data_IF_709300529508
#
_entry.id   IF_709300529508
#
_cell.length_a   1.000
_cell.length_b   1.000
_cell.length_c   1.000
_cell.angle_alpha   90.00
_cell.angle_beta   90.00
_cell.angle_gamma   90.00
#
_symmetry.space_group_name_H-M   'P 1'
#
loop_
_entity.id
_entity.type
_entity.pdbx_description
1 polymer ?
#
# COMPACT_ATOMS: atom_id res chain seq x y z
N UNK A 1 -27.89 5.32 17.49
CA UNK A 1 -26.80 5.81 18.97
C UNK A 1 -26.08 5.09 19.12
N UNK A 2 -25.16 4.77 18.33
CA UNK A 2 -23.65 3.95 18.72
C UNK A 2 -22.48 4.96 17.49
N UNK A 3 -22.26 6.28 17.42
CA UNK A 3 -21.69 6.74 16.81
C UNK A 3 -20.23 7.25 17.32
N UNK A 4 -20.35 7.09 18.89
CA UNK A 4 -19.34 7.53 20.04
C UNK A 4 -18.07 6.49 19.99
N UNK A 5 -17.87 5.98 19.76
CA UNK A 5 -16.94 4.71 20.55
C UNK A 5 -15.48 4.28 19.23
N UNK A 6 -15.38 5.49 18.20
CA UNK A 6 -14.71 4.73 17.09
C UNK A 6 -13.18 5.60 16.69
N UNK A 7 -13.67 6.89 17.22
CA UNK A 7 -12.62 7.90 16.68
C UNK A 7 -11.19 8.30 17.95
N UNK A 8 -10.66 7.23 18.09
CA UNK A 8 -9.17 7.29 19.00
C UNK A 8 -8.18 8.10 18.51
N UNK A 9 -8.01 8.39 17.01
CA UNK A 9 -7.56 9.12 16.34
C UNK A 9 -7.86 9.92 15.40
N UNK A 10 -7.86 11.40 14.88
CA UNK A 10 -8.19 12.25 14.06
C UNK A 10 -8.20 11.89 12.75
N UNK A 11 -9.13 12.10 11.52
CA UNK A 11 -8.87 11.56 10.18
C UNK A 11 -7.29 11.84 10.04
N UNK A 12 -7.14 11.42 8.50
CA UNK A 12 -5.70 11.57 7.99
C UNK A 12 -5.48 13.08 7.64
N UNK A 13 -6.55 13.56 7.20
CA UNK A 13 -6.35 14.88 6.85
C UNK A 13 -5.89 16.10 7.65
N UNK A 14 -6.83 15.25 8.87
CA UNK A 14 -7.00 16.27 10.13
C UNK A 14 -5.38 16.32 10.79
N UNK A 15 -4.64 15.38 10.49
CA UNK A 15 -2.81 14.55 11.16
C UNK A 15 -2.24 15.57 10.17
N UNK A 16 -2.62 15.62 9.00
CA UNK A 16 -1.73 16.15 7.89
C UNK A 16 -1.77 17.42 8.11
N UNK A 17 -2.67 18.25 8.60
CA UNK A 17 -2.73 19.51 8.64
C UNK A 17 -2.15 19.80 10.33
N UNK A 18 -2.46 19.40 11.14
CA UNK A 18 -1.61 19.21 12.44
C UNK A 18 -0.08 18.80 12.19
N UNK A 19 0.38 18.12 11.29
CA UNK A 19 1.74 17.64 11.33
C UNK A 19 2.33 19.18 10.39
N UNK A 20 1.79 19.65 9.25
CA UNK A 20 1.67 20.92 8.83
C UNK A 20 1.76 21.87 9.60
N UNK A 21 1.35 22.13 10.90
CA UNK A 21 1.63 23.47 11.82
C UNK A 21 2.53 23.13 12.87
N UNK A 22 2.67 21.61 13.09
CA UNK A 22 3.55 21.12 13.96
C UNK A 22 5.09 21.67 13.21
N UNK A 23 5.42 21.51 11.94
CA UNK A 23 6.80 21.54 10.93
C UNK A 23 6.70 22.79 10.74
N UNK A 24 5.77 24.03 10.55
CA UNK A 24 5.88 25.08 10.61
C UNK A 24 6.59 25.89 12.13
N UNK A 25 6.21 25.64 13.05
CA UNK A 25 6.43 26.10 14.35
C UNK A 25 8.22 25.45 14.85
N UNK A 26 8.40 24.15 14.57
CA UNK A 26 9.78 23.82 14.49
C UNK A 26 10.81 24.94 13.50
N UNK A 27 9.79 24.81 12.34
CA UNK A 27 11.04 25.18 11.15
C UNK A 27 11.38 27.59 11.68
N UNK A 28 9.92 27.54 12.37
CA UNK A 28 10.18 28.81 12.77
C UNK A 28 11.02 29.57 14.09
N UNK A 29 11.68 27.77 14.80
CA UNK A 29 12.47 28.02 16.68
C UNK A 29 13.57 27.43 15.96
N UNK A 30 13.75 26.56 15.08
CA UNK A 30 15.18 25.81 14.76
C UNK A 30 15.26 26.62 13.30
N UNK A 31 15.08 27.09 12.61
CA UNK A 31 15.85 27.35 10.95
C UNK A 31 15.92 28.88 11.48
N UNK A 32 17.23 29.14 10.31
CA UNK A 32 17.86 30.54 10.81
C UNK A 32 17.80 31.03 9.09
N UNK A 33 16.58 32.30 8.90
CA UNK A 33 16.12 32.74 7.64
C UNK A 33 17.34 33.42 7.35
N UNK A 34 17.39 32.66 6.19
CA UNK A 34 18.43 32.78 4.56
C UNK A 34 18.46 34.32 4.03
N UNK A 35 17.63 34.84 3.96
CA UNK A 35 16.88 36.16 3.42
C UNK A 35 16.45 37.51 4.96
N UNK A 36 16.85 38.72 4.67
CA UNK A 36 16.76 39.57 4.93
C UNK A 36 15.07 39.91 5.23
N UNK A 37 14.29 38.97 5.45
CA UNK A 37 12.93 39.06 4.85
C UNK A 37 11.94 38.45 6.26
N UNK A 38 10.70 38.56 6.25
CA UNK A 38 9.71 37.62 7.09
C UNK A 38 10.51 36.24 6.88
N UNK A 39 11.08 35.58 7.81
CA UNK A 39 10.97 34.25 7.99
C UNK A 39 9.46 33.34 7.70
N UNK A 40 8.23 33.58 8.28
CA UNK A 40 7.21 33.52 7.78
C UNK A 40 6.27 33.14 6.75
N UNK A 41 7.05 34.26 5.96
CA UNK A 41 6.54 34.39 4.50
C UNK A 41 7.60 33.52 3.84
N UNK A 42 8.92 33.21 3.64
CA UNK A 42 9.86 32.01 3.19
C UNK A 42 9.25 30.79 3.54
N UNK A 43 8.86 30.47 4.67
CA UNK A 43 8.60 29.16 4.88
C UNK A 43 7.56 28.66 4.10
N UNK A 44 5.96 29.90 4.29
CA UNK A 44 4.81 30.00 3.69
C UNK A 44 5.43 29.55 1.85
N UNK A 45 6.09 30.34 1.48
CA UNK A 45 6.75 30.01 -0.17
C UNK A 45 7.19 28.75 -0.61
N UNK A 46 8.09 27.91 0.53
CA UNK A 46 8.56 27.17 0.86
C UNK A 46 7.89 25.80 0.77
N UNK A 47 6.81 25.67 1.56
CA UNK A 47 5.60 24.76 1.55
C UNK A 47 4.84 25.44 0.75
N UNK A 48 4.61 26.08 0.06
CA UNK A 48 3.58 26.14 -1.49
C UNK A 48 4.27 25.80 -2.37
N UNK A 49 5.72 25.71 -2.28
CA UNK A 49 6.20 25.35 -3.69
C UNK A 49 6.55 23.72 -3.35
N UNK A 50 6.61 22.99 -2.46
CA UNK A 50 6.60 21.91 -2.06
C UNK A 50 5.13 20.85 -2.64
N UNK A 51 3.88 22.12 -2.31
CA UNK A 51 2.77 21.32 -2.49
C UNK A 51 2.70 20.96 -3.80
N UNK A 52 3.39 22.04 -5.29
CA UNK A 52 3.25 21.79 -6.31
C UNK A 52 4.38 21.36 -7.10
N UNK A 53 5.29 20.34 -6.30
CA UNK A 53 6.46 19.85 -6.70
C UNK A 53 6.33 19.16 -8.35
N UNK A 54 6.50 19.32 -9.63
CA UNK A 54 5.90 18.27 -10.08
C UNK A 54 6.60 16.79 -9.84
N UNK A 55 7.66 16.80 -9.39
CA UNK A 55 8.17 15.27 -9.24
C UNK A 55 7.40 14.68 -8.53
N UNK A 56 6.83 15.20 -7.26
CA UNK A 56 6.04 14.57 -6.23
C UNK A 56 4.25 14.48 -6.38
N UNK A 57 4.22 15.40 -7.23
CA UNK A 57 3.01 15.28 -8.30
C UNK A 57 2.79 14.28 -9.18
N UNK A 58 3.38 13.96 -9.69
CA UNK A 58 3.31 13.15 -10.67
C UNK A 58 3.14 11.64 -10.13
N UNK A 59 4.48 11.23 -9.03
CA UNK A 59 4.39 10.23 -7.81
C UNK A 59 3.33 10.01 -7.15
N UNK A 60 2.18 11.43 -6.47
CA UNK A 60 0.94 10.91 -6.17
C UNK A 60 0.12 10.52 -7.19
N UNK A 61 0.10 10.83 -8.18
CA UNK A 61 -0.20 10.09 -9.69
C UNK A 61 -0.24 8.46 -10.04
N UNK A 62 1.10 8.17 -9.77
CA UNK A 62 1.34 7.21 -10.00
C UNK A 62 0.64 5.95 -8.87
N UNK A 63 0.97 6.55 -7.64
CA UNK A 63 -0.47 5.86 -6.94
C UNK A 63 -1.15 6.08 -6.60
N UNK A 64 -1.91 6.91 -6.72
CA UNK A 64 -3.36 6.67 -7.22
C UNK A 64 -3.94 5.31 -8.56
N UNK A 65 -3.17 5.53 -9.25
CA UNK A 65 -3.52 4.65 -10.38
C UNK A 65 -3.45 3.14 -9.95
N UNK A 66 -2.20 3.45 -8.90
CA UNK A 66 -1.84 1.74 -8.43
C UNK A 66 -3.15 1.02 -7.90
N UNK A 67 -3.01 2.13 -6.82
CA UNK A 67 -4.48 1.52 -5.98
C UNK A 67 -5.68 1.42 -6.79
N UNK A 68 -6.38 2.64 -7.49
CA UNK A 68 -7.33 2.10 -8.79
C UNK A 68 -7.33 1.37 -9.40
N UNK A 69 -6.20 1.19 -10.14
CA UNK A 69 -6.47 0.00 -11.50
C UNK A 69 -6.22 -1.13 -10.53
N UNK A 70 -5.49 -1.64 -9.73
CA UNK A 70 -5.33 -2.98 -8.09
C UNK A 70 -6.95 -3.28 -8.22
N UNK A 71 -7.31 -2.72 -7.59
CA UNK A 71 -8.95 -2.50 -7.55
C UNK A 71 -9.96 -2.73 -8.06
N UNK A 72 -9.61 -2.20 -9.34
CA UNK A 72 -10.45 -2.39 -10.15
C UNK A 72 -10.57 -4.00 -11.31
N UNK A 73 -8.89 -4.23 -11.08
CA UNK A 73 -9.09 -6.11 -11.37
C UNK A 73 -9.51 -6.80 -10.37
N UNK A 74 -8.93 -6.35 -9.10
CA UNK A 74 -9.86 -7.44 -8.18
C UNK A 74 -11.22 -7.39 -8.00
N UNK A 75 -11.92 -6.47 -8.69
CA UNK A 75 -13.46 -6.51 -8.97
C UNK A 75 -13.92 -7.19 -9.88
N UNK A 76 -12.98 -7.91 -10.59
CA UNK A 76 -13.28 -8.85 -11.93
C UNK A 76 -13.63 -9.83 -11.86
N UNK A 77 -14.45 -10.64 -13.06
CA UNK A 77 -15.00 -11.80 -13.33
C UNK A 77 -14.20 -12.88 -12.99
N UNK A 78 -13.24 -13.27 -13.60
CA UNK A 78 -12.16 -14.07 -13.46
C UNK A 78 -11.28 -13.93 -11.75
N UNK A 79 -11.02 -12.84 -11.27
CA UNK A 79 -10.90 -12.99 -9.82
C UNK A 79 -12.15 -13.30 -9.06
N UNK A 80 -13.24 -12.79 -9.28
CA UNK A 80 -14.37 -13.61 -8.29
C UNK A 80 -14.55 -14.71 -8.47
N UNK A 81 -14.47 -15.79 -9.81
CA UNK A 81 -14.04 -16.70 -9.98
C UNK A 81 -13.18 -17.68 -9.40
N UNK A 82 -12.22 -17.77 -9.22
CA UNK A 82 -10.79 -17.76 -8.74
C UNK A 82 -11.19 -18.23 -7.45
N UNK A 83 -11.81 -16.97 -6.11
CA UNK A 83 -12.21 -17.18 -5.24
C UNK A 83 -13.55 -18.02 -4.55
N UNK A 84 -14.16 -17.93 -5.51
CA UNK A 84 -15.26 -18.90 -5.18
C UNK A 84 -14.50 -20.35 -5.25
N UNK A 85 -13.69 -20.64 -6.42
CA UNK A 85 -12.86 -22.37 -6.23
C UNK A 85 -12.01 -22.37 -5.27
N UNK A 86 -11.30 -21.67 -4.54
CA UNK A 86 -10.48 -21.59 -3.64
C UNK A 86 -11.57 -21.68 -1.98
N UNK A 87 -12.38 -20.74 -2.25
CA UNK A 87 -13.16 -21.06 -1.05
C UNK A 87 -13.78 -22.38 -0.88
N UNK A 88 -14.11 -23.47 -1.31
CA UNK A 88 -14.41 -24.36 -1.24
C UNK A 88 -13.80 -25.54 -0.04
N UNK A 89 -12.37 -25.15 0.22
CA UNK A 89 -11.36 -25.68 0.53
C UNK A 89 -11.39 -24.62 2.40
N UNK A 90 -12.00 -24.07 2.37
CA UNK A 90 -12.32 -22.89 3.64
C UNK A 90 -13.29 -24.02 4.55
N UNK A 91 -13.11 -25.11 5.03
CA UNK A 91 -14.14 -26.08 5.46
C UNK A 91 -14.10 -25.55 7.10
N UNK A 92 -13.05 -25.01 7.68
CA UNK A 92 -13.06 -24.33 9.20
C UNK A 92 -12.19 -23.26 9.44
N UNK A 93 -11.82 -22.49 10.28
CA UNK A 93 -11.20 -21.69 10.71
C UNK A 93 -10.09 -21.55 10.21
N UNK A 94 -9.27 -22.62 10.72
CA UNK A 94 -8.23 -22.97 10.60
C UNK A 94 -7.54 -23.17 9.38
N UNK A 95 -7.91 -23.71 8.04
CA UNK A 95 -7.91 -24.02 6.67
C UNK A 95 -8.11 -22.79 6.24
N UNK A 96 -9.49 -22.11 6.59
CA UNK A 96 -9.76 -20.81 6.12
C UNK A 96 -9.05 -19.68 6.66
N UNK A 97 -8.66 -19.19 7.79
CA UNK A 97 -7.38 -18.38 7.46
C UNK A 97 -6.20 -18.48 7.15
N UNK A 98 -5.97 -19.56 7.00
CA UNK A 98 -4.42 -20.10 6.36
C UNK A 98 -4.23 -19.51 5.02
N UNK A 99 -5.30 -20.24 4.08
CA UNK A 99 -5.71 -19.93 3.12
C UNK A 99 -5.99 -18.80 2.80
N UNK A 100 -7.00 -17.73 2.92
CA UNK A 100 -6.94 -16.06 3.09
C UNK A 100 -5.89 -15.72 3.15
N UNK A 101 -5.06 -16.29 4.25
CA UNK A 101 -3.57 -15.34 4.16
C UNK A 101 -2.34 -15.25 3.56
N UNK A 102 -2.37 -16.73 2.98
CA UNK A 102 -1.05 -17.08 2.18
C UNK A 102 -2.04 -16.42 0.63
N UNK A 103 -2.67 -16.28 0.02
CA UNK A 103 -3.61 -15.64 -1.35
C UNK A 103 -3.46 -14.15 -0.94
N UNK A 104 -3.69 -13.96 0.28
CA UNK A 104 -3.68 -12.40 0.49
C UNK A 104 -2.35 -11.81 0.22
N UNK A 105 -1.10 -12.41 1.43
CA UNK A 105 0.22 -11.90 1.06
C UNK A 105 0.93 -12.11 -0.37
N UNK A 106 0.03 -13.33 -1.10
CA UNK A 106 0.76 -13.65 -2.33
C UNK A 106 0.48 -12.77 -3.36
N UNK A 107 -1.10 -12.40 -3.29
CA UNK A 107 -1.32 -10.96 -4.29
C UNK A 107 -0.76 -10.25 -3.96
N UNK A 108 -0.63 -9.26 -2.31
CA UNK A 108 -0.31 -8.21 -2.39
C UNK A 108 0.91 -7.87 -2.84
N UNK A 109 2.14 -8.46 -2.74
CA UNK A 109 3.14 -8.84 -3.02
C UNK A 109 3.22 -8.28 -4.72
N UNK A 110 2.37 -8.36 -5.63
CA UNK A 110 2.18 -8.39 -7.50
C UNK A 110 1.37 -6.29 -7.09
N UNK A 111 1.13 -6.19 -6.49
CA UNK A 111 0.45 -4.82 -6.16
C UNK A 111 -0.91 -4.71 -4.85
N UNK A 112 -0.20 -4.14 -4.25
CA UNK A 112 -1.06 -3.77 -2.86
C UNK A 112 -2.31 -3.77 -2.84
N UNK A 113 -2.70 -2.14 -3.86
CA UNK A 113 -4.52 -2.21 -4.09
C UNK A 113 -5.35 -3.44 -4.45
N UNK A 114 -4.68 -4.20 -5.41
CA UNK A 114 -5.23 -5.58 -5.66
C UNK A 114 -5.41 -6.18 -4.34
N UNK A 115 -4.39 -6.87 -3.63
CA UNK A 115 -4.22 -7.51 -2.16
C UNK A 115 -5.15 -7.11 -1.58
N UNK A 116 -5.38 -5.49 -0.98
CA UNK A 116 -6.18 -5.77 -0.14
C UNK A 116 -7.42 -5.40 0.00
N UNK A 117 -7.73 -5.66 -1.49
CA UNK A 117 -9.69 -5.69 -2.00
C UNK A 117 -9.78 -7.46 -2.80
N UNK A 118 -8.52 -8.18 -2.92
CA UNK A 118 -8.98 -9.30 -2.97
C UNK A 118 -9.02 -10.10 -1.57
N UNK A 119 -8.30 -9.84 -0.53
CA UNK A 119 -8.77 -9.85 0.36
C UNK A 119 -10.43 -9.88 1.49
N UNK A 120 -10.40 -9.14 1.29
CA UNK A 120 -11.88 -7.94 1.51
C UNK A 120 -13.05 -9.30 1.17
N UNK A 121 -12.56 -9.31 -0.08
CA UNK A 121 -13.85 -9.70 -0.93
C UNK A 121 -13.26 -11.36 -0.86
N UNK A 122 -12.24 -12.26 -0.71
CA UNK A 122 -11.80 -13.26 -0.27
C UNK A 122 -12.90 -13.54 1.46
N UNK A 123 -12.72 -12.84 2.36
CA UNK A 123 -12.77 -13.15 3.79
C UNK A 123 -14.63 -12.85 3.96
N UNK A 124 -15.22 -11.83 2.66
CA UNK A 124 -16.80 -11.93 2.88
C UNK A 124 -16.93 -13.52 1.97
N UNK A 125 -16.71 -13.39 0.98
CA UNK A 125 -17.10 -15.14 0.67
C UNK A 125 -17.10 -16.54 1.17
N UNK A 126 -15.97 -15.83 1.84
CA UNK A 126 -15.75 -17.40 2.70
C UNK A 126 -16.56 -17.30 4.03
N UNK A 127 -16.94 -16.27 4.36
CA UNK A 127 -17.82 -15.64 5.88
C UNK A 127 -19.86 -16.48 4.92
N UNK A 128 -19.91 -16.01 3.68
CA UNK A 128 -21.16 -16.03 2.51
C UNK A 128 -20.88 -17.29 2.59
N UNK A 129 -19.61 -18.44 2.58
CA UNK A 129 -19.89 -19.94 1.98
C UNK A 129 -20.12 -20.80 3.79
N UNK A 130 -19.55 -20.11 4.92
CA UNK A 130 -19.66 -20.29 5.96
C UNK A 130 -21.38 -20.65 6.51
N UNK A 131 -21.87 -19.70 5.57
CA UNK A 131 -23.67 -19.19 6.45
C UNK A 131 -23.90 -20.30 5.46
N UNK A 132 -24.31 -20.22 4.15
CA UNK A 132 -24.90 -21.24 3.65
C UNK A 132 -24.77 -22.54 3.35
N UNK A 133 -23.39 -22.84 4.28
CA UNK A 133 -22.99 -24.62 4.49
C UNK A 133 -23.03 -24.96 5.91
N UNK A 134 -23.86 -23.89 6.87
CA UNK A 134 -23.69 -24.11 8.48
C UNK A 134 -22.25 -24.42 9.10
N UNK A 135 -21.26 -23.93 9.05
CA UNK A 135 -19.91 -24.10 8.84
C UNK A 135 -19.65 -23.42 10.15
N UNK A 136 -19.14 -23.04 11.41
CA UNK A 136 -18.56 -22.44 12.31
C UNK A 136 -17.16 -21.74 11.68
N UNK A 137 -16.98 -20.58 11.90
CA UNK A 137 -15.96 -19.61 11.81
C UNK A 137 -15.85 -18.44 12.94
N UNK A 138 -14.74 -18.26 13.13
CA UNK A 138 -14.64 -17.02 13.64
C UNK A 138 -14.43 -15.80 12.24
N UNK A 139 -15.03 -15.38 12.33
CA UNK A 139 -15.29 -14.20 10.95
C UNK A 139 -14.48 -13.12 11.52
N UNK A 140 -14.00 -12.53 12.63
CA UNK A 140 -12.73 -11.48 13.07
C UNK A 140 -11.41 -11.92 12.76
N UNK A 141 -11.27 -13.33 12.61
CA UNK A 141 -9.89 -13.96 12.32
C UNK A 141 -10.07 -14.10 10.51
N UNK A 142 -10.91 -14.32 9.99
CA UNK A 142 -10.80 -14.22 8.76
C UNK A 142 -10.71 -12.73 8.25
N UNK A 143 -11.33 -11.71 8.76
CA UNK A 143 -11.46 -10.40 8.05
C UNK A 143 -9.57 -10.66 8.53
N UNK A 144 -9.18 -10.39 9.73
CA UNK A 144 -7.54 -10.08 9.73
C UNK A 144 -6.58 -10.93 8.92
N UNK A 145 -7.12 -12.13 8.33
CA UNK A 145 -6.33 -13.28 7.37
C UNK A 145 -6.59 -11.99 6.07
N UNK A 146 -7.81 -11.83 5.86
CA UNK A 146 -7.91 -11.02 4.68
C UNK A 146 -7.13 -9.68 4.72
N UNK A 147 -6.62 -8.97 5.78
CA UNK A 147 -6.18 -8.04 5.99
C UNK A 147 -4.33 -7.66 5.52
N UNK A 148 -3.85 -9.15 6.02
CA UNK A 148 -2.14 -9.60 6.52
C UNK A 148 -1.66 -9.21 4.77
N UNK A 149 -2.58 -9.00 3.84
CA UNK A 149 -1.51 -8.90 2.75
C UNK A 149 -0.73 -7.43 2.92
N UNK A 150 -1.30 -6.59 3.59
CA UNK A 150 -0.39 -5.28 4.11
C UNK A 150 0.94 -5.17 4.89
N UNK A 151 1.25 -6.47 5.36
CA UNK A 151 2.46 -6.86 5.79
C UNK A 151 3.65 -6.82 4.80
N UNK A 152 3.59 -7.32 3.37
CA UNK A 152 4.36 -7.31 2.44
C UNK A 152 4.68 -6.70 1.01
N UNK A 153 3.22 -5.52 1.18
CA UNK A 153 2.84 -4.42 0.00
C UNK A 153 4.22 -3.56 -0.10
N UNK A 154 4.63 -2.88 0.67
CA UNK A 154 5.92 -1.76 0.44
C UNK A 154 6.85 -2.93 0.12
N UNK A 155 7.37 -3.81 0.15
CA UNK A 155 8.39 -4.61 -0.38
C UNK A 155 8.12 -5.63 -1.29
N UNK A 156 6.87 -5.27 -2.06
CA UNK A 156 6.57 -5.69 -3.30
C UNK A 156 6.61 -5.43 -4.21
N UNK A 157 6.18 -5.77 -5.85
CA UNK A 157 6.34 -4.97 -6.70
C UNK A 157 5.82 -3.96 -6.96
N UNK A 158 5.31 -3.15 -6.24
CA UNK A 158 3.90 -1.95 -6.21
C UNK A 158 4.43 -0.88 -4.92
N UNK A 159 5.72 -1.37 -4.10
CA UNK A 159 5.82 -0.77 -2.93
C UNK A 159 6.27 0.77 -3.46
N UNK A 160 5.91 1.76 -2.60
CA UNK A 160 6.04 2.96 -3.03
C UNK A 160 7.54 3.49 -2.99
N UNK A 161 8.50 3.30 -1.84
CA UNK A 161 9.38 3.94 -2.29
C UNK A 161 10.69 3.09 -3.06
N UNK A 162 10.52 1.79 -3.02
CA UNK A 162 11.05 1.26 -3.55
C UNK A 162 11.31 1.09 -4.98
N UNK A 163 10.42 1.33 -5.86
CA UNK A 163 9.67 0.99 -6.74
C UNK A 163 9.92 2.75 -7.41
N UNK A 164 10.11 3.69 -6.84
CA UNK A 164 10.24 5.01 -7.26
C UNK A 164 11.42 5.35 -7.28
N UNK A 165 12.53 4.51 -6.27
CA UNK A 165 13.58 5.33 -6.75
C UNK A 165 14.54 4.15 -7.94
N UNK A 166 13.36 3.49 -8.35
CA UNK A 166 14.26 2.77 -9.20
C UNK A 166 13.35 3.79 -10.67
N UNK A 167 13.03 4.54 -11.05
CA UNK A 167 12.52 5.04 -11.67
C UNK A 167 13.15 6.65 -11.81
N UNK A 168 13.94 6.85 -13.22
CA UNK A 168 14.87 7.83 -13.96
C UNK A 168 14.04 9.04 -13.32
N UNK A 169 14.67 10.19 -12.99
CA UNK A 169 13.54 11.47 -12.96
C UNK A 169 13.06 11.75 -11.44
N UNK A 170 13.39 10.84 -10.41
CA UNK A 170 12.49 10.43 -9.17
C UNK A 170 13.53 11.79 -8.53
N UNK A 171 12.20 12.34 -7.12
CA UNK A 171 12.46 13.43 -6.65
C UNK A 171 13.87 13.01 -5.86
N UNK A 172 14.21 12.10 -5.37
CA UNK A 172 15.90 12.35 -4.68
C UNK A 172 17.05 11.49 -5.56
N UNK A 173 16.72 11.59 -6.93
CA UNK A 173 17.83 10.93 -7.76
C UNK A 173 19.07 12.18 -7.69
N UNK A 174 19.02 13.42 -7.40
CA UNK A 174 20.28 13.91 -7.25
C UNK A 174 21.37 13.71 -5.81
N UNK A 175 20.51 13.10 -5.08
CA UNK A 175 21.16 12.64 -3.46
C UNK A 175 21.54 11.37 -3.55
N UNK A 176 20.99 10.40 -4.27
CA UNK A 176 21.25 8.70 -4.00
C UNK A 176 21.41 8.16 -5.66
N UNK A 177 21.08 8.35 -7.00
CA UNK A 177 21.19 8.12 -8.44
C UNK A 177 19.51 7.41 -8.60
N UNK A 178 19.63 6.76 -9.22
CA UNK A 178 18.67 5.31 -9.52
C UNK A 178 18.99 4.16 -9.22
N UNK A 179 18.72 3.23 -8.31
CA UNK A 179 18.44 2.40 -7.69
C UNK A 179 17.67 1.32 -8.29
N UNK A 180 18.45 0.38 -9.19
CA UNK A 180 18.23 -0.91 -9.64
C UNK A 180 16.95 -1.91 -8.77
N UNK A 181 15.94 -2.02 -8.89
CA UNK A 181 14.90 -2.95 -8.61
C UNK A 181 15.95 -4.28 -7.87
N UNK A 182 16.79 -4.81 -8.21
CA UNK A 182 17.94 -6.00 -7.36
C UNK A 182 18.35 -5.69 -6.62
N UNK A 183 18.61 -4.34 -6.19
CA UNK A 183 19.19 -4.23 -4.61
C UNK A 183 18.16 -4.01 -3.42
N UNK A 184 17.01 -3.86 -4.22
CA UNK A 184 15.88 -3.75 -3.43
C UNK A 184 14.62 -4.84 -3.11
N UNK A 185 13.53 -4.68 -3.73
CA UNK A 185 12.48 -5.82 -3.69
C UNK A 185 13.00 -7.41 -4.09
N UNK A 186 13.90 -7.11 -4.85
CA UNK A 186 14.61 -8.31 -5.73
C UNK A 186 15.99 -8.54 -4.90
N UNK A 187 16.54 -7.92 -3.87
CA UNK A 187 17.49 -7.95 -2.87
C UNK A 187 17.47 -9.77 -2.21
N UNK A 188 18.24 -9.80 -1.76
CA UNK A 188 18.36 -11.54 -1.09
C UNK A 188 17.85 -10.93 0.39
N UNK A 189 17.86 -10.38 0.60
CA UNK A 189 17.01 -9.37 1.93
C UNK A 189 15.57 -9.45 1.61
N UNK A 190 15.08 -8.62 0.76
CA UNK A 190 14.09 -8.45 0.69
C UNK A 190 13.02 -10.21 0.25
N UNK A 191 13.77 -10.86 -0.14
CA UNK A 191 13.22 -11.94 -1.02
C UNK A 191 13.08 -12.67 0.40
N UNK A 192 14.00 -12.98 1.20
CA UNK A 192 13.94 -13.91 2.36
C UNK A 192 12.98 -13.09 3.25
N UNK A 193 13.17 -12.20 3.72
CA UNK A 193 11.80 -11.41 4.03
C UNK A 193 10.54 -11.87 3.78
N UNK A 194 9.95 -11.54 2.66
CA UNK A 194 8.68 -11.94 1.46
C UNK A 194 8.54 -13.51 1.94
N UNK A 195 9.50 -14.35 1.25
CA UNK A 195 9.14 -15.76 1.67
C UNK A 195 9.22 -16.20 2.99
N UNK A 196 9.93 -15.63 4.11
CA UNK A 196 9.18 -15.89 5.30
C UNK A 196 8.06 -15.80 6.06
N UNK A 197 7.67 -14.24 5.62
CA UNK A 197 5.98 -13.88 5.66
C UNK A 197 4.88 -14.74 5.14
N UNK A 198 5.37 -15.11 3.93
CA UNK A 198 4.32 -16.03 3.05
C UNK A 198 4.34 -17.19 3.38
N UNK A 199 4.93 -17.75 3.89
CA UNK A 199 4.87 -18.84 5.21
C UNK A 199 4.49 -19.09 6.30
N UNK A 200 4.96 -18.13 7.21
CA UNK A 200 5.29 -18.01 8.64
C UNK A 200 3.72 -17.71 8.90
N UNK A 201 2.97 -16.45 8.18
CA UNK A 201 1.94 -15.71 8.66
C UNK A 201 0.66 -16.51 8.29
N UNK A 202 0.48 -17.72 7.02
CA UNK A 202 -0.08 -18.58 7.23
C UNK A 202 -0.30 -20.03 7.88
N UNK A 203 0.78 -20.25 8.43
CA UNK A 203 1.50 -21.28 9.19
C UNK A 203 0.89 -20.71 10.84
N UNK A 204 0.88 -19.47 11.15
CA UNK A 204 0.44 -19.05 12.34
C UNK A 204 -0.95 -18.51 12.20
N UNK A 205 -1.58 -18.00 11.38
CA UNK A 205 -2.83 -17.88 11.40
C UNK A 205 -3.77 -19.40 11.41
N UNK A 206 -3.35 -20.38 10.85
CA UNK A 206 -3.92 -21.98 11.07
C UNK A 206 -3.85 -22.43 12.44
N UNK A 207 -2.98 -22.31 13.30
CA UNK A 207 -2.29 -22.19 14.73
C UNK A 207 -3.51 -21.64 15.42
N UNK A 208 -3.64 -20.22 15.39
CA UNK A 208 -4.69 -19.33 15.80
C UNK A 208 -5.80 -19.86 15.69
N UNK A 209 -6.13 -19.96 14.73
CA UNK A 209 -7.47 -20.54 14.12
C UNK A 209 -8.03 -21.77 14.67
N UNK A 210 -6.96 -22.60 15.03
CA UNK A 210 -7.30 -23.79 15.85
C UNK A 210 -7.79 -23.80 17.59
N UNK A 211 -7.23 -22.63 17.87
CA UNK A 211 -7.24 -21.94 19.22
C UNK A 211 -8.67 -21.60 19.48
N UNK A 212 -9.04 -21.06 18.88
CA UNK A 212 -10.91 -19.92 18.93
C UNK A 212 -11.54 -20.52 17.77
N UNK A 213 -12.04 -21.36 18.21
CA UNK A 213 -13.30 -21.75 18.04
C UNK A 213 -14.65 -21.27 18.28
N UNK A 214 -15.32 -20.67 17.20
CA UNK A 214 -16.78 -20.13 17.12
C UNK A 214 -17.01 -19.12 18.18
N UNK A 215 -17.62 -17.95 16.92
CA UNK A 215 -18.62 -17.26 17.15
C UNK A 215 -19.47 -17.17 16.10
N UNK A 216 -20.56 -16.56 16.39
CA UNK A 216 -22.10 -16.18 15.54
C UNK A 216 -21.40 -15.49 14.44
N UNK A 217 -21.53 -16.10 12.97
CA UNK A 217 -21.65 -15.22 12.05
C UNK A 217 -22.01 -14.16 11.90
N UNK A 218 -22.69 -12.87 12.60
CA UNK A 218 -22.99 -12.00 11.93
C UNK A 218 -22.94 -10.98 10.52
N UNK A 219 -23.01 -11.62 9.60
CA UNK A 219 -22.79 -11.06 8.42
C UNK A 219 -24.39 -10.24 7.51
N UNK A 220 -24.77 -9.30 7.81
CA UNK A 220 -25.91 -9.05 7.20
C UNK A 220 -25.52 -9.55 5.72
N UNK A 221 -26.35 -10.30 5.21
CA UNK A 221 -26.67 -10.99 4.15
C UNK A 221 -27.58 -9.84 3.22
N UNK A 222 -27.38 -8.71 3.71
CA UNK A 222 -27.97 -7.58 2.24
C UNK A 222 -27.85 -7.98 1.07
N UNK A 223 -28.31 -9.64 0.43
CA UNK A 223 -27.91 -9.67 -1.55
C UNK A 223 -28.66 -8.26 -1.60
N UNK A 224 -28.12 -7.46 -1.74
CA UNK A 224 -28.48 -6.20 -2.64
C UNK A 224 -28.72 -7.23 -4.03
N UNK A 225 -29.67 -7.86 -4.33
CA UNK A 225 -29.65 -8.47 -5.92
C UNK A 225 -29.64 -6.90 -6.80
N UNK A 226 -28.36 -6.76 -6.96
CA UNK A 226 -28.64 -6.30 -7.98
C UNK A 226 -29.52 -6.22 -9.60
N UNK A 227 -30.18 -5.98 -9.41
CA UNK A 227 -31.39 -5.92 -10.28
C UNK A 227 -30.88 -5.92 -12.12
N UNK A 228 -30.58 -6.68 -12.03
CA UNK A 228 -30.22 -6.52 -13.74
C UNK A 228 -31.14 -6.51 -14.40
N UNK A 229 -31.87 -5.43 -14.41
CA UNK A 229 -32.70 -4.52 -15.68
C UNK A 229 -31.66 -4.67 -16.70
N UNK A 230 -32.07 -5.88 -17.43
CA UNK A 230 -31.29 -5.91 -19.28
C UNK A 230 -32.48 -4.28 -19.50
N UNK A 231 -31.96 -3.89 -19.58
CA UNK A 231 -32.09 -2.42 -20.64
C UNK A 231 -31.26 -3.08 -22.06
N UNK A 232 -32.01 -2.74 -22.82
CA UNK A 232 -31.97 -2.96 -24.60
C UNK A 232 -30.75 -1.96 -24.62
N UNK A 233 -29.44 -2.29 -24.99
CA UNK A 233 -28.53 -1.43 -25.51
C UNK A 233 -28.76 -0.67 -26.64
N UNK A 234 -29.04 0.31 -26.94
CA UNK A 234 -29.48 0.90 -28.27
C UNK A 234 -27.65 2.28 -29.06
N UNK A 235 -27.79 2.47 -30.05
CA UNK A 235 -26.85 3.27 -30.58
C UNK A 235 -25.59 3.07 -30.39
N UNK A 236 -25.16 4.49 -29.70
CA UNK A 236 -23.85 4.64 -29.16
C UNK A 236 -23.40 3.56 -28.21
N UNK A 237 -24.02 3.50 -27.47
CA UNK A 237 -23.81 2.95 -25.84
C UNK A 237 -23.37 1.48 -26.53
N UNK A 238 -23.43 0.75 -27.58
CA UNK A 238 -22.97 -0.29 -28.16
C UNK A 238 -21.52 -0.22 -27.87
N UNK A 239 -20.97 0.72 -28.39
CA UNK A 239 -19.22 0.93 -28.15
C UNK A 239 -18.44 0.56 -26.83
N UNK A 240 -19.40 1.38 -25.64
CA UNK A 240 -18.71 1.16 -24.65
C UNK A 240 -19.35 -0.46 -24.06
N UNK A 241 -20.40 -1.12 -24.89
CA UNK A 241 -20.78 -2.88 -24.10
C UNK A 241 -19.58 -3.71 -25.22
N UNK A 242 -18.77 -2.78 -26.41
CA UNK A 242 -18.43 -3.96 -27.02
C UNK A 242 -17.13 -4.94 -26.56
N UNK A 243 -16.95 -5.95 -26.43
CA UNK A 243 -16.00 -7.41 -25.84
C UNK A 243 -14.53 -6.64 -26.87
N UNK A 244 -15.00 -6.58 -28.36
CA UNK A 244 -14.05 -6.55 -29.21
C UNK A 244 -13.06 -5.19 -29.10
N UNK A 245 -13.52 -4.47 -28.96
CA UNK A 245 -12.98 -3.30 -28.68
C UNK A 245 -12.11 -3.01 -27.36
N UNK A 246 -12.23 -3.65 -25.97
CA UNK A 246 -11.57 -4.11 -24.94
C UNK A 246 -10.83 -5.26 -25.16
N UNK A 247 -10.96 -5.91 -25.62
CA UNK A 247 -10.17 -7.35 -25.91
C UNK A 247 -8.51 -6.37 -27.02
N UNK A 248 -8.71 -5.56 -28.07
CA UNK A 248 -8.15 -5.39 -28.96
C UNK A 248 -7.83 -4.19 -28.14
N UNK A 249 -7.87 -3.09 -27.54
CA UNK A 249 -7.13 -2.39 -26.79
C UNK A 249 -6.43 -2.08 -25.73
N UNK A 250 -7.11 -3.59 -25.08
CA UNK A 250 -6.20 -4.10 -23.85
C UNK A 250 -5.09 -4.86 -24.30
N UNK A 251 -5.17 -5.99 -25.30
CA UNK A 251 -4.17 -6.46 -26.09
C UNK A 251 -3.35 -6.19 -26.59
N UNK A 252 -3.24 -4.99 -27.08
CA UNK A 252 -2.41 -3.88 -27.63
C UNK A 252 -1.90 -3.24 -26.36
N UNK A 253 -2.23 -3.01 -25.22
CA UNK A 253 -1.52 -2.69 -23.99
C UNK A 253 -0.73 -3.48 -23.46
N UNK A 254 -0.71 -4.67 -23.28
CA UNK A 254 -0.26 -5.63 -22.77
C UNK A 254 0.68 -6.75 -24.24
N UNK A 255 0.43 -6.73 -25.20
CA UNK A 255 1.42 -6.82 -25.71
C UNK A 255 2.59 -6.07 -26.49
N UNK A 256 2.37 -4.60 -26.46
CA UNK A 256 3.50 -3.27 -26.28
C UNK A 256 4.06 -3.58 -24.78
N UNK A 257 3.34 -4.22 -23.49
CA UNK A 257 4.16 -4.19 -22.20
C UNK A 257 5.10 -5.34 -22.41
N UNK A 258 4.54 -6.52 -23.19
CA UNK A 258 5.46 -7.27 -23.47
C UNK A 258 6.93 -7.22 -24.06
N UNK A 259 6.24 -6.77 -25.66
CA UNK A 259 6.99 -6.17 -26.41
C UNK A 259 8.33 -5.16 -26.07
N UNK A 260 8.18 -4.56 -24.70
CA UNK A 260 9.16 -3.38 -24.38
C UNK A 260 9.84 -3.76 -23.16
N UNK A 261 9.19 -5.42 -22.60
CA UNK A 261 10.12 -5.70 -21.63
C UNK A 261 11.22 -6.86 -21.69
N UNK A 262 10.57 -7.24 -23.14
CA UNK A 262 11.29 -8.91 -23.49
C UNK A 262 12.12 -8.86 -24.88
N UNK A 263 11.40 -7.63 -26.31
CA UNK A 263 12.06 -7.42 -27.28
C UNK A 263 13.04 -6.71 -27.26
N UNK A 264 12.55 -5.12 -27.03
CA UNK A 264 13.23 -3.87 -27.32
C UNK A 264 14.96 -4.41 -26.19
N UNK A 265 14.87 -4.65 -25.16
CA UNK A 265 16.31 -4.67 -24.50
C UNK A 265 17.24 -5.39 -24.99
N UNK A 266 18.48 -4.99 -25.25
CA UNK A 266 19.28 -6.79 -25.73
C UNK A 266 19.65 -7.55 -24.28
N UNK A 267 19.24 -7.25 -23.39
CA UNK A 267 19.15 -7.99 -22.00
C UNK A 267 17.87 -7.99 -21.03
N UNK A 268 17.56 -8.77 -20.99
CA UNK A 268 16.15 -8.91 -20.23
C UNK A 268 16.69 -7.84 -18.22
N UNK A 269 16.08 -6.90 -18.06
CA UNK A 269 16.44 -6.16 -17.26
C UNK A 269 15.28 -6.28 -16.03
N UNK A 270 15.09 -5.83 -14.90
CA UNK A 270 14.41 -5.75 -13.79
C UNK A 270 13.72 -4.08 -13.79
N UNK A 271 14.90 -3.33 -14.33
CA UNK A 271 14.74 -1.97 -14.08
C UNK A 271 13.48 -1.34 -15.20
N UNK A 272 12.64 -2.32 -15.61
CA UNK A 272 11.51 -1.93 -16.18
C UNK A 272 10.36 -1.74 -15.67
N UNK A 273 10.40 -2.71 -14.53
CA UNK A 273 9.40 -2.65 -13.08
C UNK A 273 9.50 -1.04 -12.51
N UNK A 274 8.44 -0.17 -13.39
CA UNK A 274 8.63 0.97 -12.82
C UNK A 274 7.26 1.75 -12.46
N UNK A 275 6.78 2.49 -11.27
CA UNK A 275 5.32 2.90 -11.78
C UNK A 275 4.43 2.97 -12.44
N UNK A 276 4.78 3.39 -13.54
CA UNK A 276 4.59 3.66 -14.98
C UNK A 276 4.63 2.39 -15.43
N UNK A 277 5.34 1.52 -15.72
CA UNK A 277 4.88 0.35 -16.13
C UNK A 277 4.02 -0.67 -15.58
N UNK A 278 4.16 -0.72 -14.42
CA UNK A 278 3.24 -1.71 -13.52
C UNK A 278 1.72 -0.93 -13.95
N UNK A 279 1.35 0.53 -13.39
CA UNK A 279 0.15 1.42 -14.18
C UNK A 279 -0.18 0.80 -15.57
N UNK A 280 0.29 0.75 -16.71
CA UNK A 280 0.16 0.36 -17.73
C UNK A 280 0.03 -1.22 -18.22
N UNK A 281 0.50 -2.24 -17.65
CA UNK A 281 0.15 -3.45 -17.83
C UNK A 281 -0.94 -3.76 -16.89
N UNK A 282 -1.23 -3.22 -15.62
CA UNK A 282 -2.92 -3.23 -14.99
C UNK A 282 -3.45 -2.91 -15.57
N UNK A 283 -3.41 -1.76 -16.21
CA UNK A 283 -4.76 -1.37 -17.42
C UNK A 283 -4.96 -2.07 -18.27
N UNK A 284 -3.95 -2.72 -19.02
CA UNK A 284 -4.29 -3.73 -19.88
C UNK A 284 -4.96 -5.12 -19.46
N UNK A 285 -4.71 -5.27 -18.46
CA UNK A 285 -5.33 -6.21 -17.72
C UNK A 285 -6.69 -6.30 -17.77
N UNK A 286 -6.82 -5.12 -16.75
CA UNK A 286 -8.24 -4.59 -16.42
C UNK A 286 -9.07 -4.79 -17.44
N UNK A 287 -9.22 -4.13 -18.36
CA UNK A 287 -9.42 -3.84 -19.79
C UNK A 287 -10.03 -5.01 -20.19
N UNK A 288 -9.19 -6.44 -19.84
CA UNK A 288 -9.20 -7.95 -20.50
C UNK A 288 -10.31 -8.01 -19.96
N UNK A 289 -10.24 -8.02 -18.63
CA UNK A 289 -10.61 -8.94 -17.51
C UNK A 289 -12.30 -8.11 -17.33
N UNK A 290 -12.62 -7.15 -17.49
CA UNK A 290 -13.78 -6.57 -17.19
C UNK A 290 -14.44 -6.94 -18.58
N UNK A 291 -14.21 -7.43 -20.15
CA UNK A 291 -14.34 -7.77 -21.11
C UNK A 291 -14.97 -6.23 -21.89
N UNK A 292 -15.72 -5.47 -21.17
CA UNK A 292 -15.93 -4.13 -22.16
C UNK A 292 -15.95 -2.52 -21.05
N UNK A 293 -15.55 -1.66 -21.66
CA UNK A 293 -15.70 -0.24 -21.17
C UNK A 293 -16.42 -0.08 -20.03
N UNK A 294 -17.68 -0.31 -20.17
CA UNK A 294 -18.82 -0.18 -19.56
C UNK A 294 -18.55 -0.81 -18.00
N UNK A 295 -18.40 -1.87 -18.27
CA UNK A 295 -18.08 -2.83 -16.76
C UNK A 295 -16.49 -2.15 -15.78
N UNK A 296 -15.64 -1.78 -17.40
CA UNK A 296 -14.33 -1.00 -16.58
C UNK A 296 -14.52 0.20 -15.80
N UNK A 297 -15.36 1.14 -16.68
CA UNK A 297 -15.86 1.84 -15.91
C UNK A 297 -16.70 2.03 -14.27
N UNK A 298 -17.48 1.03 -14.61
CA UNK A 298 -18.48 0.83 -13.52
C UNK A 298 -16.96 0.88 -12.14
N UNK A 299 -16.48 -0.39 -12.76
CA UNK A 299 -15.29 -1.00 -11.30
C UNK A 299 -14.28 0.32 -10.47
N UNK A 300 -14.11 1.09 -11.95
CA UNK A 300 -13.24 2.38 -11.71
C UNK A 300 -13.84 3.81 -10.97
N UNK A 301 -15.33 3.86 -11.11
CA UNK A 301 -15.87 4.75 -10.25
C UNK A 301 -16.18 4.33 -8.75
N UNK A 302 -15.89 2.88 -8.96
CA UNK A 302 -16.00 1.93 -7.32
C UNK A 302 -14.74 2.15 -6.53
N UNK A 303 -13.76 2.57 -7.17
CA UNK A 303 -12.87 1.72 -7.17
C UNK A 303 -11.83 3.27 -6.80
N UNK A 304 -12.39 4.45 -7.17
CA UNK A 304 -11.77 6.15 -6.90
C UNK A 304 -11.80 6.34 -6.05
N UNK A 305 -12.99 5.91 -5.31
CA UNK A 305 -13.45 6.70 -3.06
C UNK A 305 -12.54 5.82 -2.52
N UNK A 306 -11.43 4.79 -2.89
CA UNK A 306 -10.65 4.97 -2.22
C UNK A 306 -8.93 5.98 -2.07
N UNK A 307 -9.39 5.91 -3.32
CA UNK A 307 -8.04 7.48 -4.13
C UNK A 307 -8.35 8.45 -3.47
N UNK A 308 -9.53 8.92 -3.01
CA UNK A 308 -9.74 10.14 -2.82
C UNK A 308 -8.50 10.75 -1.75
N UNK A 309 -8.35 10.06 -0.76
CA UNK A 309 -7.47 10.38 0.48
C UNK A 309 -6.15 10.88 -0.43
N UNK A 310 -5.62 9.69 -0.87
CA UNK A 310 -4.11 10.46 -1.75
C UNK A 310 -4.24 11.62 -2.42
N UNK A 311 -4.81 12.28 -2.74
CA UNK A 311 -5.30 13.05 -3.58
C UNK A 311 -5.15 14.79 -3.00
N UNK A 312 -5.46 14.62 -2.05
CA UNK A 312 -5.32 15.66 -0.95
C UNK A 312 -4.74 15.93 -0.03
N UNK A 313 -4.43 14.38 0.77
CA UNK A 313 -3.43 14.23 2.07
C UNK A 313 -2.03 14.41 1.17
N UNK A 314 -1.46 13.89 0.02
CA UNK A 314 0.47 14.18 -0.82
C UNK A 314 0.61 15.16 -1.00
N UNK A 315 -0.27 16.20 -1.20
CA UNK A 315 0.08 17.72 -1.68
C UNK A 315 0.58 18.27 -0.48
N UNK A 316 -0.69 17.71 0.81
CA UNK A 316 0.54 18.54 2.47
C UNK A 316 1.31 17.94 3.00
N UNK A 317 1.49 16.71 3.03
CA UNK A 317 2.96 16.20 2.86
C UNK A 317 4.14 16.58 2.17
N UNK A 318 3.51 16.61 0.59
CA UNK A 318 5.00 17.48 -0.29
C UNK A 318 4.99 18.92 0.39
N UNK A 319 4.24 19.62 1.07
CA UNK A 319 4.83 20.49 1.66
C UNK A 319 5.10 20.81 2.81
N UNK A 320 5.06 19.56 3.35
CA UNK A 320 6.29 19.41 4.63
C UNK A 320 7.02 19.61 4.61
N UNK A 321 7.51 18.61 3.21
CA UNK A 321 9.14 18.36 2.93
C UNK A 321 9.49 19.31 2.39
N UNK A 322 8.86 20.18 1.47
CA UNK A 322 9.45 21.45 1.20
C UNK A 322 9.80 22.56 2.57
N UNK A 323 8.94 22.56 3.55
CA UNK A 323 9.63 23.13 4.61
C UNK A 323 10.86 22.65 5.14
N UNK A 324 10.38 21.60 5.42
CA UNK A 324 11.63 21.00 6.27
C UNK A 324 13.19 20.63 5.27
N UNK A 325 13.18 20.70 3.87
CA UNK A 325 14.17 20.94 3.51
C UNK A 325 14.93 22.22 2.98
N UNK A 326 13.49 23.21 2.87
CA UNK A 326 13.85 24.83 2.99
C UNK A 326 14.73 25.12 4.26
N UNK A 327 14.13 24.83 5.67
CA UNK A 327 15.11 25.03 6.73
C UNK A 327 15.92 24.44 7.30
N UNK A 328 16.35 23.47 6.27
CA UNK A 328 17.80 22.91 7.02
C UNK A 328 17.36 21.77 8.15
N UNK A 329 15.76 21.62 8.43
CA UNK A 329 15.55 20.44 9.44
C UNK A 329 15.50 19.10 8.94
N UNK A 330 15.83 18.87 7.93
CA UNK A 330 16.46 17.29 6.88
C UNK A 330 17.73 16.83 7.32
N UNK A 331 18.79 17.88 7.56
CA UNK A 331 20.21 17.66 7.92
C UNK A 331 19.82 17.89 9.86
N UNK A 332 19.28 18.58 9.85
CA UNK A 332 19.06 18.73 12.19
C UNK A 332 18.65 17.30 12.01
N UNK A 333 17.57 16.53 11.44
CA UNK A 333 17.05 15.46 12.09
C UNK A 333 18.23 14.15 11.32
N UNK A 334 18.93 14.33 10.48
CA UNK A 334 20.15 12.94 9.85
C UNK A 334 20.72 13.19 10.67
N UNK A 335 21.50 14.34 11.34
CA UNK A 335 22.66 14.47 12.01
C UNK A 335 22.14 13.68 13.62
N UNK A 336 20.94 14.33 13.79
CA UNK A 336 20.57 13.07 15.11
C UNK A 336 20.37 11.67 15.12
N UNK A 337 20.03 11.39 13.90
CA UNK A 337 20.26 9.97 13.93
C UNK A 337 21.56 9.55 13.83
N UNK A 338 22.43 10.39 12.94
CA UNK A 338 24.14 9.87 12.65
C UNK A 338 24.54 9.58 13.75
N UNK A 339 24.52 11.44 15.01
CA UNK A 339 24.81 10.80 16.38
C UNK A 339 24.62 9.68 17.47
N UNK A 340 22.74 9.05 17.36
CA UNK A 340 23.04 7.86 17.61
C UNK A 340 22.75 6.60 17.47
N UNK A 341 23.17 6.23 16.09
CA UNK A 341 23.28 5.32 15.30
C UNK A 341 24.66 4.93 15.41
N UNK A 342 24.80 3.69 14.27
CA UNK A 342 26.04 2.85 13.98
C UNK A 342 25.48 1.98 12.95
N UNK A 343 26.30 1.53 11.87
CA UNK A 343 26.06 0.76 10.77
C UNK A 343 25.36 -0.44 10.95
N UNK A 344 25.09 -1.09 11.91
CA UNK A 344 23.81 -2.22 12.58
C UNK A 344 22.77 -1.72 13.05
N UNK A 345 23.00 -0.37 13.60
CA UNK A 345 21.51 0.15 14.50
C UNK A 345 20.55 1.02 13.81
N UNK A 346 21.64 1.83 12.99
CA UNK A 346 20.86 2.55 11.56
C UNK A 346 19.56 2.11 10.95
N UNK A 347 19.86 1.17 10.87
CA UNK A 347 18.34 0.25 9.98
C UNK A 347 17.06 -0.44 10.08
N UNK A 348 17.57 -0.51 11.99
CA UNK A 348 16.41 -0.82 13.08
C UNK A 348 16.15 0.62 13.19
N UNK A 349 16.88 1.70 13.46
CA UNK A 349 16.33 2.67 14.04
C UNK A 349 15.20 3.49 13.30
N UNK A 350 16.19 3.43 11.85
CA UNK A 350 15.13 4.26 10.78
C UNK A 350 13.92 3.19 10.82
N UNK A 351 13.62 1.78 10.85
CA UNK A 351 12.45 0.55 10.82
C UNK A 351 11.71 1.32 11.65
N UNK A 352 12.14 1.58 12.97
CA UNK A 352 11.01 1.79 14.44
C UNK A 352 10.88 2.88 13.89
N UNK A 353 11.35 4.42 13.38
CA UNK A 353 10.61 5.39 13.01
C UNK A 353 9.79 5.60 12.32
N UNK A 354 10.13 4.59 11.06
CA UNK A 354 9.46 4.52 9.79
C UNK A 354 7.80 3.98 10.54
N UNK A 355 8.12 3.04 11.42
CA UNK A 355 6.66 2.16 12.12
C UNK A 355 5.82 3.49 12.90
N UNK A 356 6.95 4.37 13.39
CA UNK A 356 6.00 5.35 14.68
C UNK A 356 5.63 6.74 13.38
N UNK A 357 6.08 7.20 12.60
CA UNK A 357 5.52 8.10 11.51
C UNK A 357 4.55 7.92 10.61
N UNK A 358 4.61 6.29 10.48
CA UNK A 358 3.19 5.68 9.80
C UNK A 358 2.26 5.79 10.72
N UNK A 359 1.91 5.97 11.70
CA UNK A 359 0.46 5.81 12.37
C UNK A 359 0.44 7.71 12.10
N UNK A 360 1.06 8.28 11.88
CA UNK A 360 0.39 9.49 12.28
C UNK A 360 0.69 9.69 10.37
N UNK A 361 1.10 9.31 9.44
CA UNK A 361 0.94 9.86 8.15
C UNK A 361 0.92 8.01 7.12
N UNK A 362 -0.16 7.61 7.21
CA UNK A 362 -0.56 6.43 6.74
C UNK A 362 -0.47 6.07 5.72
N UNK A 363 0.76 6.28 4.92
CA UNK A 363 0.72 6.85 3.38
C UNK A 363 2.07 6.50 3.23
N UNK A 364 2.64 4.98 3.01
CA UNK A 364 3.88 4.67 2.59
C UNK A 364 4.75 5.85 1.09
N UNK A 365 3.82 6.37 0.42
CA UNK A 365 4.64 7.24 -0.55
C UNK A 365 4.83 8.96 0.01
N UNK A 366 3.71 8.97 0.95
CA UNK A 366 3.37 10.50 1.53
C UNK A 366 4.86 10.03 2.78
N UNK A 367 5.33 9.31 3.41
CA UNK A 367 5.54 8.73 4.09
C UNK A 367 7.34 8.97 3.53
N UNK A 368 7.55 8.61 2.46
CA UNK A 368 8.91 8.21 1.51
C UNK A 368 8.88 9.47 1.45
N UNK A 369 8.78 10.74 0.77
CA UNK A 369 8.50 12.00 0.89
C UNK A 369 8.57 13.27 1.90
N UNK A 370 8.01 12.62 3.05
CA UNK A 370 9.05 13.44 4.22
C UNK A 370 10.39 12.49 4.88
N UNK A 371 10.05 11.36 4.73
CA UNK A 371 11.30 10.59 5.45
C UNK A 371 12.54 10.05 5.00
N UNK A 372 12.23 10.62 3.71
CA UNK A 372 13.12 10.00 2.28
C UNK A 372 14.37 10.55 2.38
N UNK A 373 14.44 11.80 2.54
CA UNK A 373 15.56 13.05 2.60
C UNK A 373 16.41 12.83 3.57
N UNK A 374 15.25 12.38 4.95
CA UNK A 374 16.52 12.35 6.24
C UNK A 374 17.51 11.28 6.41
N UNK A 375 16.50 9.78 5.75
CA UNK A 375 17.31 8.26 6.00
C UNK A 375 18.37 8.95 4.48
N UNK A 376 18.15 8.87 3.61
CA UNK A 376 19.44 9.27 2.58
C UNK A 376 20.78 10.18 2.99
N UNK A 377 20.11 11.18 3.49
CA UNK A 377 21.34 12.11 4.23
C UNK A 377 22.08 11.80 4.98
N UNK A 378 21.34 10.79 6.14
CA UNK A 378 21.71 10.02 7.21
C UNK A 378 22.98 8.52 6.70
N UNK A 379 22.17 7.95 6.01
CA UNK A 379 23.01 6.76 5.20
C UNK A 379 24.18 7.21 4.13
N UNK A 380 24.27 8.19 3.97
CA UNK A 380 25.49 8.90 3.22
C UNK A 380 26.53 9.23 4.38
N UNK A 381 26.23 10.16 5.61
CA UNK A 381 26.91 10.47 6.65
C UNK A 381 27.52 9.25 6.97
N UNK A 382 26.90 8.10 7.23
CA UNK A 382 26.84 7.13 7.86
C UNK A 382 27.93 5.80 7.01
N UNK A 383 27.77 6.01 5.39
CA UNK A 383 28.40 5.43 4.62
C UNK A 383 27.72 4.11 4.39
N UNK A 384 26.71 3.91 4.83
CA UNK A 384 25.54 2.74 5.03
C UNK A 384 24.88 2.40 3.69
N UNK A 385 24.43 1.16 3.65
CA UNK A 385 23.81 1.39 2.09
C UNK A 385 22.54 1.93 1.94
N UNK A 386 22.28 2.78 0.85
CA UNK A 386 21.13 3.26 0.81
C UNK A 386 19.94 2.16 0.54
N UNK A 387 19.85 1.12 -0.53
CA UNK A 387 18.82 0.40 -0.50
C UNK A 387 18.52 -0.39 0.91
N UNK A 388 19.30 -0.75 1.67
CA UNK A 388 18.78 -1.43 2.87
C UNK A 388 18.22 -0.54 3.99
N UNK A 389 18.80 1.11 3.73
CA UNK A 389 17.96 1.92 4.23
C UNK A 389 16.56 2.17 3.91
N UNK A 390 16.15 1.94 3.03
CA UNK A 390 15.10 2.00 1.82
C UNK A 390 14.32 1.07 2.14
N UNK A 391 14.73 0.01 2.35
CA UNK A 391 13.96 -1.23 2.75
C UNK A 391 13.52 -1.20 4.13
N UNK A 392 14.51 -0.94 4.97
CA UNK A 392 14.17 -0.56 6.53
C UNK A 392 13.06 0.37 6.63
N UNK A 393 12.68 1.51 6.21
CA UNK A 393 11.65 1.92 5.89
C UNK A 393 10.37 1.44 5.09
N UNK A 394 10.45 0.49 4.51
CA UNK A 394 9.61 0.41 3.83
C UNK A 394 8.89 -1.26 4.95
N UNK A 395 9.81 -1.69 5.81
CA UNK A 395 9.52 -2.42 6.69
C UNK A 395 8.58 -1.51 7.73
N UNK A 396 9.60 -0.85 8.03
CA UNK A 396 8.61 -0.21 9.19
C UNK A 396 7.36 0.68 9.10
N UNK A 397 7.19 1.12 8.12
CA UNK A 397 5.64 1.66 7.53
C UNK A 397 4.47 0.81 7.21
N UNK A 398 4.96 -0.67 6.17
CA UNK A 398 4.37 -1.81 6.11
C UNK A 398 3.63 -1.95 7.15
N UNK A 399 4.63 -2.84 8.40
CA UNK A 399 4.22 -3.30 9.58
C UNK A 399 3.11 -2.92 10.54
N UNK A 400 3.18 -1.39 10.33
CA UNK A 400 2.28 -0.35 11.30
C UNK A 400 0.82 -0.27 10.79
N UNK A 401 1.05 -1.12 9.33
CA UNK A 401 -0.79 -0.75 8.80
C UNK A 401 -1.69 -2.20 9.67
N UNK A 402 -0.41 -3.19 10.34
CA UNK A 402 -1.73 -3.89 11.55
C UNK A 402 -2.55 -3.41 12.34
N UNK A 403 -2.02 -1.70 13.26
CA UNK A 403 -2.53 -1.37 14.37
C UNK A 403 -3.73 -0.75 13.33
N UNK A 404 -3.53 0.07 12.21
CA UNK A 404 -4.17 1.42 11.93
C UNK A 404 -5.47 0.81 11.36
N UNK A 405 -6.64 1.51 11.45
CA UNK A 405 -8.03 1.62 10.96
C UNK A 405 -7.66 2.24 9.72
N UNK A 406 -6.78 2.67 9.17
CA UNK A 406 -6.99 4.00 8.16
C UNK A 406 -6.99 2.82 6.64
N UNK A 407 -6.48 2.11 6.45
CA UNK A 407 -6.21 1.02 5.54
C UNK A 407 -7.12 -0.46 5.72
N UNK A 408 -7.96 -0.48 6.73
CA UNK A 408 -8.32 -1.16 7.12
C UNK A 408 -10.07 -1.02 6.40
N UNK A 409 -10.44 0.24 6.32
CA UNK A 409 -11.68 0.39 5.76
C UNK A 409 -12.53 0.11 4.77
N UNK A 410 -11.91 -0.27 3.47
CA UNK A 410 -11.99 -0.89 2.51
C UNK A 410 -12.91 -2.27 2.91
N UNK A 411 -11.63 -3.34 3.49
CA UNK A 411 -12.02 -4.56 4.49
C UNK A 411 -13.14 -4.72 5.18
N UNK A 412 -13.28 -3.51 5.86
CA UNK A 412 -14.16 -3.08 7.03
C UNK A 412 -15.74 -3.33 6.18
N UNK A 413 -15.59 -2.28 5.39
CA UNK A 413 -17.15 -2.23 4.70
C UNK A 413 -17.13 -2.96 3.67
N UNK A 414 -16.28 -4.22 2.98
CA UNK A 414 -16.57 -4.84 2.42
C UNK A 414 -17.10 -6.22 3.15
N UNK A 415 -16.71 -6.64 4.50
CA UNK A 415 -16.66 -8.20 5.32
C UNK A 415 -18.29 -7.51 6.38
N UNK A 416 -18.42 -6.25 6.53
CA UNK A 416 -19.00 -5.85 7.31
C UNK A 416 -18.54 -5.85 8.84
N UNK A 417 -17.17 -5.93 9.24
CA UNK A 417 -16.37 -5.91 10.28
C UNK A 417 -16.19 -4.33 10.86
N UNK A 418 -16.04 -4.80 12.67
CA UNK A 418 -15.57 -3.56 13.10
C UNK A 418 -14.02 -3.37 13.11
N UNK A 419 -13.18 -2.61 12.88
CA UNK A 419 -11.92 -2.48 13.44
C UNK A 419 -11.49 -3.22 14.60
N UNK A 420 -12.76 -3.28 15.90
CA UNK A 420 -12.39 -3.45 17.05
C UNK A 420 -12.38 -5.41 17.04
N UNK A 421 -13.09 -5.32 16.38
CA UNK A 421 -13.01 -7.20 16.09
C UNK A 421 -11.59 -7.70 15.83
N UNK A 422 -11.20 -7.53 14.44
CA UNK A 422 -10.04 -7.36 13.62
C UNK A 422 -8.62 -7.45 14.63
N UNK A 423 -8.67 -5.94 15.39
CA UNK A 423 -7.24 -5.70 16.12
C UNK A 423 -6.70 -6.76 16.71
N UNK A 424 -7.42 -7.35 17.69
CA UNK A 424 -7.15 -8.62 18.48
C UNK A 424 -6.02 -9.07 17.68
N UNK A 425 -6.47 -9.44 16.25
CA UNK A 425 -5.66 -10.74 15.16
C UNK A 425 -4.33 -9.77 14.53
N UNK A 426 -4.71 -8.71 14.03
CA UNK A 426 -3.63 -8.13 13.53
C UNK A 426 -2.22 -7.64 14.25
N UNK A 427 -2.88 -7.32 15.93
CA UNK A 427 -1.40 -7.39 16.48
C UNK A 427 -0.55 -8.18 16.97
N UNK A 428 -1.04 -9.59 16.39
CA UNK A 428 -0.60 -10.56 16.84
C UNK A 428 0.30 -10.92 15.37
N UNK A 429 -0.37 -10.53 14.50
CA UNK A 429 0.66 -10.52 13.01
C UNK A 429 1.43 -9.35 13.24
N UNK A 430 1.32 -8.14 13.49
CA UNK A 430 2.12 -6.99 13.82
C UNK A 430 3.06 -7.59 14.83
N UNK A 431 3.37 -8.66 15.81
CA UNK A 431 4.47 -9.01 16.72
C UNK A 431 5.35 -9.75 15.79
N UNK A 432 4.63 -10.74 15.24
CA UNK A 432 5.19 -11.56 14.24
C UNK A 432 6.43 -10.79 13.10
N UNK A 433 5.76 -9.87 12.33
CA UNK A 433 6.28 -8.75 11.23
C UNK A 433 7.34 -8.63 12.11
N UNK A 434 7.60 -7.45 13.33
CA UNK A 434 8.41 -7.05 14.07
C UNK A 434 9.14 -8.32 13.79
N UNK A 435 9.63 -9.61 14.42
CA UNK A 435 10.42 -10.26 14.94
C UNK A 435 11.27 -10.92 13.67
N UNK A 436 10.65 -10.88 12.51
CA UNK A 436 11.09 -10.96 11.00
C UNK A 436 11.39 -10.03 10.74
N UNK A 437 11.16 -8.24 10.26
CA UNK A 437 11.71 -7.95 9.78
C UNK A 437 13.19 -7.67 10.80
N UNK A 438 12.64 -7.41 12.28
CA UNK A 438 14.53 -6.95 12.60
C UNK A 438 15.53 -8.11 12.33
N UNK A 439 14.94 -9.63 12.51
CA UNK A 439 16.07 -10.29 12.18
C UNK A 439 16.38 -10.39 10.90
N UNK A 440 15.88 -9.64 9.58
CA UNK A 440 16.21 -10.41 8.53
C UNK A 440 17.27 -9.06 8.55
N UNK A 441 16.81 -7.47 9.08
CA UNK A 441 17.73 -6.46 9.18
C UNK A 441 19.06 -6.48 10.16
N UNK A 442 19.22 -7.23 10.85
CA UNK A 442 20.21 -7.92 11.78
C UNK A 442 21.25 -8.89 10.69
N UNK A 443 20.40 -9.68 9.94
CA UNK A 443 21.27 -10.76 9.16
C UNK A 443 22.26 -10.09 8.18
N UNK A 444 21.52 -9.08 7.24
CA UNK A 444 21.93 -8.43 6.19
C UNK A 444 22.56 -7.06 6.52
#
# INVERSE_FOLDING_TARGET
MDRERTNLLPTPFSIAVLLTFITFILALFLAEPTIKGNHLIELLSSWEKGLWNPPLLVFALQMMLMLVIGHVVALSGPIDSLIKKITIYCTNTAKSAAIITFFTVFVALFNWGLGLIFGAIFARKVGEHAIKNKLSLNYPLIGAAGYSGLMVWHGGISGSAPIKIAEAGHFLEHKMGVISQSNTIFSSMNILASVLLLIILPVFMYFLGKKHDINNISINLDISKKENISKRIEGVEKIDHSKILAYIFGGVILFFSFYKAFIIPDNISLNIITPNYINFVLLGIALVMHKNFYNFLAAVNDAIKGASGILIQFPLYFGIMGVMSYSGMVEMLSTFFVNISNETTFPIFTFLSAGIVNIFVPSGGGQWAVQGPIIIEAANQLAISIPKSVMALAYGDQITNMLQPFWALPLLGITGLKASEILPYTIKLFLIGIIIFVSVLLIF
#
